data_IF_500398384928
#
_entry.id   IF_500398384928
#
_cell.length_a   1.000
_cell.length_b   1.000
_cell.length_c   1.000
_cell.angle_alpha   90.00
_cell.angle_beta   90.00
_cell.angle_gamma   90.00
#
_symmetry.space_group_name_H-M   'P 1'
#
loop_
_entity.id
_entity.type
_entity.pdbx_description
1 polymer ?
#
# COMPACT_ATOMS: atom_id res chain seq x y z
N UNK A 1 16.98 17.85 -10.45
CA UNK A 1 17.42 16.44 -9.83
C UNK A 1 18.55 16.14 -9.00
N UNK A 2 19.70 17.01 -9.67
CA UNK A 2 21.08 16.77 -8.62
C UNK A 2 20.73 16.72 -7.33
N UNK A 3 20.59 17.93 -6.90
CA UNK A 3 20.17 18.35 -5.82
C UNK A 3 18.84 16.97 -4.53
N UNK A 4 18.26 17.08 -5.46
CA UNK A 4 17.43 15.73 -5.04
C UNK A 4 18.23 14.80 -4.96
N UNK A 5 18.56 14.11 -5.82
CA UNK A 5 19.21 13.07 -5.12
C UNK A 5 20.39 12.97 -4.57
N UNK A 6 21.48 14.01 -3.98
CA UNK A 6 22.73 14.74 -3.21
C UNK A 6 21.61 14.73 -1.64
N UNK A 7 20.85 14.72 -1.59
CA UNK A 7 20.07 15.18 -0.18
C UNK A 7 19.30 13.59 0.49
N UNK A 8 18.71 12.62 -1.18
CA UNK A 8 17.85 11.69 -1.08
C UNK A 8 18.65 10.42 -0.84
N UNK A 9 19.95 10.15 -1.47
CA UNK A 9 20.68 8.90 -2.05
C UNK A 9 21.03 8.53 -0.68
N UNK A 10 21.70 9.18 0.31
CA UNK A 10 21.47 8.36 1.75
C UNK A 10 20.57 8.31 2.80
N UNK A 11 19.43 8.66 2.14
CA UNK A 11 18.60 8.94 2.98
C UNK A 11 17.72 7.08 3.87
N UNK A 12 17.65 6.65 4.63
CA UNK A 12 17.39 5.10 4.55
C UNK A 12 15.81 5.55 5.67
N UNK A 13 14.91 4.23 6.10
CA UNK A 13 13.00 4.73 6.31
C UNK A 13 13.07 5.31 7.43
N UNK A 14 13.93 5.10 8.04
CA UNK A 14 13.56 5.93 9.98
C UNK A 14 14.09 7.47 9.51
N UNK A 15 15.13 7.84 8.67
CA UNK A 15 15.55 9.25 8.68
C UNK A 15 14.14 9.50 8.29
N UNK A 16 13.00 9.18 7.41
CA UNK A 16 11.94 9.77 6.46
C UNK A 16 10.67 9.58 7.98
N UNK A 17 10.67 8.49 9.09
CA UNK A 17 10.02 8.36 9.65
C UNK A 17 9.69 9.61 10.70
N UNK A 18 8.34 9.63 11.44
CA UNK A 18 8.01 10.49 12.45
C UNK A 18 9.23 9.78 14.04
N UNK A 19 9.57 11.17 14.76
CA UNK A 19 10.12 10.24 16.04
C UNK A 19 9.10 9.47 16.74
N UNK A 20 9.91 8.53 17.63
CA UNK A 20 9.20 7.44 18.12
C UNK A 20 7.96 8.62 19.31
N UNK A 21 8.40 9.44 19.87
CA UNK A 21 7.51 10.67 20.75
C UNK A 21 6.58 10.64 20.29
N UNK A 22 6.69 11.47 18.67
CA UNK A 22 5.73 11.77 18.16
C UNK A 22 3.98 10.85 17.74
N UNK A 23 5.01 9.58 17.48
CA UNK A 23 4.03 8.64 17.62
C UNK A 23 3.44 7.95 18.79
N UNK A 24 3.94 7.92 19.39
CA UNK A 24 3.56 7.21 20.83
C UNK A 24 2.27 8.61 21.20
N UNK A 25 2.90 9.47 20.99
CA UNK A 25 1.57 10.97 21.56
C UNK A 25 0.63 10.67 20.79
N UNK A 26 0.39 10.49 19.44
CA UNK A 26 -0.49 10.18 18.62
C UNK A 26 -1.47 9.12 19.23
N UNK A 27 -0.61 7.64 19.52
CA UNK A 27 -1.32 6.95 19.95
C UNK A 27 -2.12 7.00 21.53
N UNK A 28 -1.32 7.80 22.39
CA UNK A 28 -2.23 7.71 23.45
C UNK A 28 -3.36 8.85 23.63
N UNK A 29 -3.42 9.88 22.46
CA UNK A 29 -4.32 10.65 22.05
C UNK A 29 -5.55 9.92 21.74
N UNK A 30 -5.49 9.00 21.13
CA UNK A 30 -6.58 8.38 20.07
C UNK A 30 -7.01 7.03 21.69
N UNK A 31 -5.99 6.81 22.04
CA UNK A 31 -6.08 6.15 23.22
C UNK A 31 -7.37 6.39 24.63
N UNK A 32 -6.93 7.53 24.75
CA UNK A 32 -7.57 8.37 25.77
C UNK A 32 -9.23 8.40 26.19
N UNK A 33 -9.84 7.81 27.20
CA UNK A 33 -10.99 7.70 27.54
C UNK A 33 -11.27 5.96 26.79
N UNK A 34 -10.40 5.48 26.09
CA UNK A 34 -11.33 3.98 25.63
C UNK A 34 -10.69 2.95 25.84
N UNK A 35 -11.61 1.76 26.62
CA UNK A 35 -11.19 0.77 26.74
C UNK A 35 -10.89 -0.10 26.33
N UNK A 36 -10.47 -0.31 25.03
CA UNK A 36 -10.21 -0.69 23.66
C UNK A 36 -8.81 -0.55 23.37
N UNK A 37 -7.61 -0.75 23.06
CA UNK A 37 -6.23 -0.83 22.21
C UNK A 37 -7.00 0.21 20.89
N UNK A 38 -6.46 0.99 20.61
CA UNK A 38 -6.29 1.41 19.30
C UNK A 38 -6.09 0.39 18.21
N UNK A 39 -6.65 0.48 16.89
CA UNK A 39 -6.52 -0.15 15.56
C UNK A 39 -5.20 0.47 14.85
N UNK A 40 -4.12 -0.13 14.58
CA UNK A 40 -3.10 -0.26 13.41
C UNK A 40 -3.59 -0.57 12.38
N UNK A 41 -3.51 -0.31 11.53
CA UNK A 41 -3.83 -0.64 10.22
C UNK A 41 -2.77 -0.40 9.38
N UNK A 42 -2.27 -1.55 8.41
CA UNK A 42 -0.36 -1.65 7.99
C UNK A 42 -1.46 -1.70 6.39
N UNK A 43 -1.82 -0.93 5.54
CA UNK A 43 -1.61 -1.00 4.19
C UNK A 43 -0.36 -1.92 3.17
N UNK A 44 -0.50 -2.69 2.45
CA UNK A 44 0.53 -2.65 1.80
C UNK A 44 -0.32 -2.78 0.25
N UNK A 45 0.79 -2.61 -0.71
CA UNK A 45 0.23 -3.06 -2.26
C UNK A 45 1.48 -2.08 -3.28
N UNK A 46 0.90 -2.03 -4.65
CA UNK A 46 1.90 -2.01 -5.81
C UNK A 46 1.68 -1.02 -6.57
N UNK A 47 2.63 -0.17 -6.66
CA UNK A 47 2.27 0.53 -7.96
C UNK A 47 3.08 0.51 -9.11
N UNK A 48 2.67 1.00 -10.26
CA UNK A 48 3.89 1.05 -11.42
C UNK A 48 4.51 2.43 -11.89
N UNK A 49 5.60 2.69 -12.05
CA UNK A 49 6.06 3.86 -12.38
C UNK A 49 7.11 3.29 -13.80
N UNK A 50 7.24 3.92 -15.11
CA UNK A 50 7.93 4.17 -15.62
C UNK A 50 9.37 4.37 -15.90
N UNK A 51 10.20 3.87 -16.39
CA UNK A 51 11.43 3.54 -15.48
C UNK A 51 12.20 3.18 -17.22
N UNK A 52 13.59 3.91 -17.18
CA UNK A 52 14.78 3.34 -18.11
C UNK A 52 15.77 2.50 -17.18
N UNK A 53 16.38 2.08 -18.09
CA UNK A 53 17.75 2.00 -17.84
C UNK A 53 18.72 2.92 -17.06
N UNK A 54 19.50 2.92 -16.19
CA UNK A 54 20.50 3.55 -15.29
C UNK A 54 21.88 3.66 -16.39
N UNK A 55 22.38 5.32 -16.32
CA UNK A 55 22.94 5.35 -17.79
C UNK A 55 24.30 4.70 -17.64
N UNK A 56 24.43 3.85 -18.79
CA UNK A 56 26.00 3.65 -19.03
C UNK A 56 26.60 4.12 -19.30
N UNK A 57 28.22 3.92 -19.32
CA UNK A 57 29.31 4.51 -19.70
C UNK A 57 30.10 4.32 -21.25
N UNK A 58 28.99 3.71 -21.97
CA UNK A 58 29.22 3.67 -23.29
C UNK A 58 27.92 5.12 -23.84
N UNK A 59 28.16 5.19 -25.03
CA UNK A 59 27.81 6.21 -25.77
C UNK A 59 26.74 5.29 -26.30
N UNK A 60 25.36 5.33 -26.51
CA UNK A 60 24.54 4.32 -27.34
C UNK A 60 23.26 5.15 -26.75
N UNK A 61 22.28 4.37 -28.01
CA UNK A 61 20.81 4.27 -27.87
C UNK A 61 20.35 4.47 -26.58
N UNK A 62 19.35 5.04 -25.81
CA UNK A 62 18.62 4.96 -24.46
C UNK A 62 17.80 3.62 -24.54
N UNK A 63 18.73 2.70 -23.20
CA UNK A 63 17.85 1.48 -23.13
C UNK A 63 16.00 1.95 -23.94
N UNK A 64 15.46 0.41 -23.83
CA UNK A 64 14.18 0.55 -23.71
C UNK A 64 13.44 0.66 -22.54
N UNK A 65 12.52 1.37 -22.35
CA UNK A 65 11.90 1.62 -21.32
C UNK A 65 10.61 0.24 -21.03
N UNK A 66 10.33 0.33 -19.66
CA UNK A 66 9.57 -0.72 -18.71
C UNK A 66 9.68 -0.11 -17.60
N UNK A 67 8.45 -0.78 -17.60
CA UNK A 67 7.31 -0.18 -16.33
C UNK A 67 7.86 -1.14 -14.80
N UNK A 68 8.75 -0.32 -13.92
CA UNK A 68 8.97 -1.12 -12.50
C UNK A 68 7.62 -0.66 -11.66
N UNK A 69 7.50 -1.79 -10.77
CA UNK A 69 6.71 -1.96 -9.40
C UNK A 69 7.29 -1.04 -8.39
N UNK A 70 6.37 -0.17 -7.86
CA UNK A 70 7.11 0.48 -6.59
C UNK A 70 6.12 -0.06 -5.31
N UNK A 71 7.01 -0.80 -4.78
CA UNK A 71 6.19 -1.41 -3.78
C UNK A 71 5.78 -0.36 -2.19
N UNK A 72 5.35 -0.53 -1.60
CA UNK A 72 5.40 0.38 -0.41
C UNK A 72 3.70 -0.09 0.53
N UNK A 73 3.79 0.67 1.73
CA UNK A 73 3.27 0.26 2.82
C UNK A 73 2.59 1.93 3.35
N UNK A 74 1.63 1.70 4.13
CA UNK A 74 0.93 2.49 4.63
C UNK A 74 0.89 1.82 6.25
N UNK A 75 1.60 2.66 7.18
CA UNK A 75 0.56 2.79 8.43
C UNK A 75 0.16 3.96 8.61
N UNK A 76 -1.10 3.80 9.77
CA UNK A 76 -1.99 4.51 9.89
C UNK A 76 -2.74 4.10 11.29
N UNK A 77 -3.73 4.97 12.15
CA UNK A 77 -4.28 4.95 13.37
C UNK A 77 -5.96 4.35 12.88
N UNK A 78 -6.77 3.89 13.31
CA UNK A 78 -8.29 4.16 12.86
C UNK A 78 -8.68 4.64 13.76
N UNK A 79 -9.18 6.15 14.37
CA UNK A 79 -10.51 6.85 15.13
C UNK A 79 -11.92 6.38 14.21
N UNK A 80 -12.73 6.84 14.92
CA UNK A 80 -14.58 6.70 14.72
C UNK A 80 -14.59 7.84 13.27
N UNK A 81 -14.05 8.50 13.58
CA UNK A 81 -14.28 9.46 12.42
C UNK A 81 -13.40 9.96 11.15
N UNK A 82 -12.06 9.23 11.28
CA UNK A 82 -10.61 9.65 10.49
C UNK A 82 -9.87 8.70 10.76
N UNK A 83 -9.06 8.41 9.56
CA UNK A 83 -7.51 7.50 9.83
C UNK A 83 -6.63 8.78 10.15
N UNK A 84 -5.75 8.25 10.73
CA UNK A 84 -4.88 8.97 11.67
C UNK A 84 -3.44 8.67 10.81
N UNK A 85 -2.85 9.20 9.82
CA UNK A 85 -1.52 8.94 9.00
C UNK A 85 -0.63 8.67 10.08
N UNK A 86 0.50 7.52 10.17
CA UNK A 86 1.87 7.81 10.89
C UNK A 86 2.61 7.29 10.08
N UNK A 87 3.21 6.33 9.40
CA UNK A 87 4.10 6.29 8.07
C UNK A 87 3.81 6.10 7.25
N UNK A 88 4.20 6.58 6.06
CA UNK A 88 4.16 6.03 4.56
C UNK A 88 5.84 5.85 3.72
N UNK A 89 5.84 4.63 3.04
CA UNK A 89 7.58 3.80 2.48
C UNK A 89 6.68 3.22 1.47
N UNK A 90 7.67 3.82 -0.16
CA UNK A 90 7.71 3.59 -1.41
C UNK A 90 8.69 3.66 -2.20
N UNK A 91 9.19 2.93 -2.66
CA UNK A 91 10.30 2.15 -2.98
C UNK A 91 10.03 1.33 -3.81
N UNK A 92 10.47 1.22 -5.43
CA UNK A 92 11.24 -0.04 -6.32
C UNK A 92 12.05 -0.49 -6.17
N UNK A 93 11.61 -1.57 -5.53
CA UNK A 93 12.34 -2.42 -4.21
C UNK A 93 11.30 -4.10 -4.49
N UNK A 94 12.57 -4.99 -4.28
CA UNK A 94 11.66 -6.43 -4.31
C UNK A 94 10.94 -6.44 -2.84
N UNK A 95 10.23 -7.79 -2.76
CA UNK A 95 9.41 -8.03 -1.45
C UNK A 95 9.95 -7.93 -0.37
N UNK A 96 11.45 -8.76 -0.21
CA UNK A 96 12.69 -9.20 1.25
C UNK A 96 12.92 -7.72 0.82
N UNK A 97 13.23 -6.81 0.58
CA UNK A 97 13.50 -5.04 0.56
C UNK A 97 12.80 -4.62 1.21
N UNK A 98 11.41 -4.58 1.29
CA UNK A 98 10.25 -4.26 1.58
C UNK A 98 10.00 -4.48 2.85
N UNK A 99 10.17 -5.57 3.15
CA UNK A 99 9.66 -6.38 4.28
C UNK A 99 11.10 -5.79 5.38
N UNK A 100 12.14 -5.97 5.30
CA UNK A 100 13.36 -5.48 5.70
C UNK A 100 13.12 -4.37 6.35
N UNK A 101 12.75 -3.47 5.46
CA UNK A 101 12.41 -1.75 5.78
C UNK A 101 11.60 -1.90 6.41
N UNK A 102 10.17 -2.49 6.70
CA UNK A 102 9.12 -2.75 7.98
C UNK A 102 9.79 -3.17 9.08
N UNK A 103 10.67 -4.44 9.09
CA UNK A 103 11.20 -5.03 9.89
C UNK A 103 11.94 -3.91 11.18
N UNK A 104 12.81 -3.14 10.64
CA UNK A 104 13.45 -2.21 11.39
C UNK A 104 13.06 -0.84 11.66
N UNK A 105 11.50 -0.22 10.93
CA UNK A 105 10.66 0.07 11.70
C UNK A 105 9.96 -0.33 13.24
N UNK A 106 9.73 -2.05 13.21
CA UNK A 106 9.66 -2.56 14.22
C UNK A 106 10.78 -3.05 15.32
N UNK A 107 11.81 -2.82 14.76
CA UNK A 107 13.09 -2.83 15.60
C UNK A 107 12.95 -1.58 16.26
N UNK A 108 13.51 -0.60 15.54
CA UNK A 108 13.57 1.01 16.60
C UNK A 108 12.17 1.60 17.40
N UNK A 109 11.12 -0.20 17.68
CA UNK A 109 10.22 0.09 18.63
C UNK A 109 8.90 1.59 18.03
N UNK A 110 9.26 1.63 16.78
CA UNK A 110 7.96 2.82 16.03
C UNK A 110 6.47 2.25 16.32
N UNK A 111 6.35 0.96 16.25
CA UNK A 111 4.75 0.15 15.99
C UNK A 111 5.06 -0.20 18.13
N UNK A 112 4.69 -0.18 18.77
CA UNK A 112 3.99 -0.27 20.25
C UNK A 112 3.18 -1.48 20.09
N UNK A 113 3.76 -2.85 19.53
CA UNK A 113 2.86 -3.71 19.22
C UNK A 113 1.72 -4.34 20.48
N UNK A 114 2.18 -3.77 22.05
CA UNK A 114 1.36 -4.14 23.12
C UNK A 114 0.42 -3.30 23.41
N UNK A 115 0.37 -2.03 22.73
CA UNK A 115 -0.46 -0.52 22.68
C UNK A 115 -1.83 -0.69 21.55
N UNK A 116 -1.13 -1.64 20.53
CA UNK A 116 -2.07 -1.64 19.81
C UNK A 116 -2.97 -2.96 19.09
N UNK A 117 -3.79 -2.81 18.35
CA UNK A 117 -4.98 -3.93 17.78
C UNK A 117 -4.11 -4.07 16.00
N UNK A 118 -3.07 -4.67 15.56
CA UNK A 118 -2.85 -4.87 14.21
C UNK A 118 -3.44 -5.32 13.85
N UNK A 119 -3.80 -4.36 12.02
CA UNK A 119 -4.19 -5.56 11.66
C UNK A 119 -4.06 -5.16 9.36
N UNK A 120 -3.30 -6.12 8.93
CA UNK A 120 -2.86 -5.90 7.48
C UNK A 120 -3.24 -5.90 6.66
N UNK A 121 -3.87 -4.79 5.67
CA UNK A 121 -4.88 -5.28 4.46
C UNK A 121 -3.98 -5.37 3.31
N UNK A 122 -4.31 -5.79 2.27
CA UNK A 122 -3.19 -5.80 0.50
C UNK A 122 -4.43 -6.58 -0.20
N UNK A 123 -3.97 -6.28 -1.64
CA UNK A 123 -4.77 -6.99 -2.70
C UNK A 123 -4.82 -8.24 -2.75
N UNK A 124 -3.94 -9.47 -2.28
CA UNK A 124 -3.68 -10.63 -1.87
C UNK A 124 -2.86 -11.36 -3.12
N UNK A 125 -1.81 -10.31 -3.50
CA UNK A 125 -0.94 -10.60 -3.82
C UNK A 125 0.32 -11.56 -3.19
N UNK A 126 0.60 -12.83 -3.45
CA UNK A 126 1.27 -13.58 -2.41
C UNK A 126 1.98 -13.33 -2.03
N UNK A 127 2.87 -12.39 -2.66
CA UNK A 127 4.68 -12.03 -1.76
C UNK A 127 3.83 -11.35 -0.34
N UNK A 128 3.14 -10.35 -0.58
CA UNK A 128 2.54 -9.39 0.71
C UNK A 128 2.26 -10.56 1.58
N UNK A 129 1.29 -11.71 1.64
CA UNK A 129 0.67 -12.44 2.80
C UNK A 129 2.38 -13.33 3.11
N UNK A 130 3.50 -13.85 2.51
CA UNK A 130 4.35 -14.49 2.52
C UNK A 130 5.30 -13.91 3.58
N UNK A 131 5.37 -12.14 3.34
CA UNK A 131 6.18 -11.24 4.11
C UNK A 131 5.57 -10.94 5.22
N UNK A 132 3.86 -10.74 5.62
CA UNK A 132 3.59 -10.06 6.25
C UNK A 132 3.59 -11.25 7.44
N UNK A 133 3.08 -13.04 6.76
CA UNK A 133 3.03 -13.80 8.03
C UNK A 133 4.39 -13.99 8.92
N UNK A 134 5.62 -13.85 8.01
CA UNK A 134 6.75 -13.42 9.00
C UNK A 134 6.86 -12.54 10.07
N UNK A 135 6.63 -11.62 9.65
CA UNK A 135 6.75 -10.28 10.49
C UNK A 135 5.76 -10.09 11.59
N UNK A 136 4.47 -10.25 11.46
CA UNK A 136 2.71 -9.85 12.31
C UNK A 136 2.13 -11.75 11.92
N UNK A 137 2.97 -12.88 12.92
CA UNK A 137 2.33 -13.82 12.70
C UNK A 137 1.06 -14.08 14.00
N UNK A 138 1.04 -13.65 14.71
CA UNK A 138 -0.36 -13.20 15.57
C UNK A 138 -1.39 -12.34 14.98
N UNK A 139 -1.49 -11.29 14.21
CA UNK A 139 -2.30 -10.22 13.74
C UNK A 139 -2.99 -11.09 12.48
N UNK A 140 -4.06 -9.67 12.90
CA UNK A 140 -5.34 -10.06 11.77
C UNK A 140 -5.02 -10.01 10.37
N UNK A 141 -5.27 -10.25 9.48
CA UNK A 141 -5.27 -10.11 8.11
C UNK A 141 -6.74 -10.14 7.47
N UNK A 142 -6.26 -9.12 6.38
CA UNK A 142 -7.61 -8.86 5.64
C UNK A 142 -7.19 -8.48 4.11
N UNK A 143 -7.90 -9.55 3.16
CA UNK A 143 -7.93 -9.25 1.85
C UNK A 143 -8.51 -8.12 1.49
N UNK A 144 -8.22 -6.61 0.61
CA UNK A 144 -9.21 -5.79 0.50
C UNK A 144 -10.24 -6.47 -0.60
N UNK A 145 -11.64 -5.81 0.09
CA UNK A 145 -12.44 -6.26 -0.43
C UNK A 145 -12.99 -5.94 -1.47
N UNK A 146 -12.50 -4.72 -2.14
CA UNK A 146 -12.69 -4.16 -3.47
C UNK A 146 -11.88 -5.27 -4.62
N UNK A 147 -10.86 -6.05 -4.47
CA UNK A 147 -10.37 -6.71 -4.85
C UNK A 147 -11.50 -8.15 -5.06
N UNK A 148 -11.49 -8.61 -3.72
CA UNK A 148 -12.34 -9.81 -3.85
C UNK A 148 -13.69 -9.26 -4.80
N UNK A 149 -13.89 -8.40 -4.17
CA UNK A 149 -15.56 -8.00 -4.99
C UNK A 149 -15.24 -8.57 -6.51
N UNK A 150 -14.06 -7.69 -7.28
CA UNK A 150 -13.99 -7.77 -8.61
C UNK A 150 -14.11 -9.11 -9.21
N UNK A 151 -13.36 -10.33 -8.53
CA UNK A 151 -13.69 -11.15 -8.81
C UNK A 151 -14.99 -12.12 -8.53
N UNK A 152 -16.00 -11.48 -7.65
CA UNK A 152 -17.39 -12.00 -8.01
C UNK A 152 -18.26 -11.18 -8.73
N UNK A 153 -17.89 -10.30 -9.43
CA UNK A 153 -18.44 -9.66 -10.29
C UNK A 153 -17.99 -10.18 -12.08
N UNK A 154 -16.60 -10.43 -12.17
CA UNK A 154 -16.43 -10.91 -13.08
C UNK A 154 -16.74 -12.05 -13.15
N UNK A 155 -16.65 -13.08 -12.60
CA UNK A 155 -17.17 -14.76 -12.08
C UNK A 155 -19.45 -14.33 -12.64
N UNK A 156 -19.68 -13.39 -11.92
CA UNK A 156 -21.16 -13.12 -12.58
C UNK A 156 -20.75 -12.62 -13.92
N UNK A 157 -20.54 -11.55 -14.38
CA UNK A 157 -20.17 -11.04 -15.99
C UNK A 157 -20.20 -12.37 -16.58
N UNK A 158 -19.49 -12.83 -16.47
CA UNK A 158 -18.87 -14.18 -17.79
C UNK A 158 -20.25 -15.33 -17.49
N UNK A 159 -20.67 -15.58 -16.21
CA UNK A 159 -21.59 -16.82 -16.52
C UNK A 159 -23.13 -15.84 -17.00
N UNK A 160 -23.48 -14.80 -16.53
CA UNK A 160 -24.83 -14.10 -16.63
C UNK A 160 -24.97 -13.32 -17.87
N UNK A 161 -23.73 -12.58 -18.40
CA UNK A 161 -23.28 -11.23 -19.10
C UNK A 161 -23.50 -10.02 -18.29
N UNK A 162 -22.72 -9.16 -18.79
CA UNK A 162 -22.54 -7.87 -18.38
C UNK A 162 -23.98 -7.21 -18.21
N UNK A 163 -23.99 -6.70 -17.56
CA UNK A 163 -25.38 -5.85 -17.42
C UNK A 163 -26.75 -6.48 -17.59
N UNK A 164 -26.34 -7.83 -17.01
CA UNK A 164 -27.46 -8.45 -16.89
C UNK A 164 -28.10 -8.11 -15.28
N UNK A 165 -29.52 -8.58 -14.98
CA UNK A 165 -30.12 -8.86 -14.14
C UNK A 165 -29.72 -10.33 -13.35
N UNK A 166 -29.60 -10.75 -13.89
CA UNK A 166 -29.33 -12.09 -13.00
C UNK A 166 -27.90 -11.56 -12.36
N UNK A 167 -27.00 -11.29 -12.94
CA UNK A 167 -25.94 -10.83 -12.66
C UNK A 167 -25.76 -9.94 -11.28
N UNK A 168 -26.39 -8.84 -11.63
CA UNK A 168 -26.70 -8.14 -10.58
C UNK A 168 -27.16 -8.92 -9.26
N UNK A 169 -28.45 -9.09 -9.38
CA UNK A 169 -28.89 -10.43 -8.18
C UNK A 169 -27.84 -11.15 -7.47
N UNK A 170 -27.33 -11.90 -8.34
CA UNK A 170 -26.37 -13.04 -8.01
C UNK A 170 -25.01 -12.25 -6.97
N UNK A 171 -24.41 -11.10 -7.27
CA UNK A 171 -23.23 -10.18 -6.85
C UNK A 171 -24.04 -9.76 -5.77
N UNK A 172 -24.99 -9.18 -5.48
CA UNK A 172 -25.88 -8.38 -4.23
C UNK A 172 -25.91 -9.39 -2.84
N UNK A 173 -26.64 -10.78 -3.18
CA UNK A 173 -26.57 -11.86 -2.41
C UNK A 173 -25.19 -12.29 -1.98
N UNK A 174 -24.39 -12.47 -3.49
CA UNK A 174 -23.14 -13.22 -2.76
C UNK A 174 -22.51 -12.25 -1.57
N UNK A 175 -22.42 -10.78 -2.38
CA UNK A 175 -21.73 -9.95 -1.30
C UNK A 175 -22.15 -9.64 0.05
N UNK A 176 -23.63 -9.67 0.31
CA UNK A 176 -24.76 -9.97 1.56
C UNK A 176 -23.74 -11.53 2.39
N UNK A 177 -23.97 -12.50 1.82
CA UNK A 177 -23.07 -13.53 2.10
C UNK A 177 -22.03 -13.64 2.55
N UNK A 178 -20.96 -12.72 1.98
CA UNK A 178 -19.56 -12.65 2.64
C UNK A 178 -19.58 -11.37 3.63
N UNK A 179 -20.62 -10.90 3.86
CA UNK A 179 -20.83 -9.77 5.21
C UNK A 179 -20.63 -10.86 5.96
N UNK A 180 -21.87 -11.82 6.21
CA UNK A 180 -22.05 -13.11 6.69
C UNK A 180 -21.56 -14.02 7.19
N UNK A 181 -20.23 -13.88 6.47
CA UNK A 181 -18.65 -14.57 6.91
C UNK A 181 -18.88 -16.16 6.54
N UNK A 182 -20.07 -16.15 5.22
CA UNK A 182 -20.24 -17.13 4.59
C UNK A 182 -19.66 -17.63 3.61
N UNK A 183 -18.18 -17.27 3.54
CA UNK A 183 -17.01 -17.49 2.50
C UNK A 183 -17.41 -18.89 1.98
N UNK A 184 -16.76 -20.13 2.76
CA UNK A 184 -17.47 -21.65 2.63
C UNK A 184 -18.36 -21.80 1.73
N UNK A 185 -19.40 -21.31 1.90
CA UNK A 185 -21.01 -21.19 1.08
C UNK A 185 -21.09 -20.76 0.22
N UNK A 186 -20.03 -19.66 -0.21
CA UNK A 186 -19.73 -18.90 -1.51
C UNK A 186 -19.27 -19.91 -2.64
N UNK A 187 -17.90 -20.39 -2.24
CA UNK A 187 -17.29 -21.18 -2.49
C UNK A 187 -18.01 -22.48 -3.23
N UNK A 188 -18.54 -23.04 -2.38
CA UNK A 188 -19.44 -23.89 -2.42
C UNK A 188 -20.48 -23.89 -3.48
N UNK A 189 -21.30 -23.03 -3.65
CA UNK A 189 -22.12 -22.09 -4.56
C UNK A 189 -21.35 -21.89 -5.79
N UNK A 190 -20.19 -21.50 -5.66
CA UNK A 190 -19.64 -20.88 -7.11
C UNK A 190 -19.29 -22.73 -7.61
N UNK A 191 -18.97 -23.44 -6.94
CA UNK A 191 -18.02 -25.14 -7.99
C UNK A 191 -19.54 -25.84 -7.90
N UNK A 192 -20.73 -25.38 -7.49
CA UNK A 192 -21.73 -26.33 -8.30
C UNK A 192 -22.42 -25.59 -9.69
N UNK A 193 -21.96 -23.88 -10.00
CA UNK A 193 -22.47 -23.48 -11.42
C UNK A 193 -21.71 -24.21 -12.30
N UNK A 194 -22.95 -24.49 -13.27
CA UNK A 194 -22.79 -25.08 -14.65
C UNK A 194 -22.36 -23.59 -15.69
N UNK A 195 -21.06 -24.00 -16.03
CA UNK A 195 -20.51 -22.49 -16.90
C UNK A 195 -21.44 -22.36 -18.21
N UNK A 196 -21.52 -20.83 -18.40
CA UNK A 196 -22.43 -21.13 -19.72
C UNK A 196 -21.70 -21.10 -21.08
N UNK A 197 -20.00 -20.89 -20.70
CA UNK A 197 -18.96 -21.35 -21.90
C UNK A 197 -17.61 -21.29 -21.39
N UNK A 198 -16.57 -21.65 -21.84
CA UNK A 198 -15.10 -21.29 -21.77
C UNK A 198 -14.86 -20.53 -20.87
N UNK A 199 -15.08 -19.70 -21.35
CA UNK A 199 -14.83 -18.46 -20.10
C UNK A 199 -15.28 -18.21 -19.06
N UNK A 200 -16.50 -18.81 -19.20
CA UNK A 200 -17.24 -18.13 -17.71
C UNK A 200 -16.33 -19.70 -16.62
N UNK A 201 -16.20 -20.81 -17.32
CA UNK A 201 -15.65 -22.33 -16.98
C UNK A 201 -14.14 -21.50 -16.06
N UNK A 202 -12.88 -20.80 -17.12
CA UNK A 202 -12.21 -20.06 -16.92
C UNK A 202 -12.04 -19.10 -15.52
N UNK A 203 -13.24 -18.15 -15.33
CA UNK A 203 -13.45 -17.46 -14.60
C UNK A 203 -13.91 -17.55 -13.03
N UNK A 204 -14.66 -18.82 -13.23
CA UNK A 204 -15.31 -19.42 -12.13
C UNK A 204 -13.94 -20.20 -11.46
N UNK A 205 -13.24 -21.21 -12.61
CA UNK A 205 -11.87 -21.57 -11.99
C UNK A 205 -11.05 -21.02 -10.74
N UNK A 206 -10.69 -19.69 -11.70
CA UNK A 206 -9.81 -18.69 -10.90
C UNK A 206 -10.22 -18.40 -9.80
N UNK A 207 -11.63 -17.82 -9.67
CA UNK A 207 -12.34 -17.34 -8.41
C UNK A 207 -12.46 -18.35 -7.67
N UNK A 208 -12.69 -19.67 -8.00
CA UNK A 208 -12.86 -20.28 -6.60
C UNK A 208 -11.23 -20.30 -5.99
N UNK A 209 -10.44 -20.85 -6.90
CA UNK A 209 -8.45 -20.65 -6.04
C UNK A 209 -8.20 -19.20 -5.86
N UNK A 210 -8.60 -18.20 -6.43
CA UNK A 210 -8.58 -17.12 -5.64
C UNK A 210 -9.16 -17.05 -4.13
N UNK A 211 -10.23 -17.29 -3.82
CA UNK A 211 -11.65 -17.32 -2.95
C UNK A 211 -10.55 -18.30 -1.70
N UNK A 212 -10.24 -19.57 -1.95
CA UNK A 212 -10.09 -20.87 -1.53
C UNK A 212 -8.89 -20.49 -0.61
N UNK A 213 -7.75 -19.94 -1.33
CA UNK A 213 -6.29 -19.80 -1.10
C UNK A 213 -6.58 -18.68 0.38
N UNK A 214 -7.55 -17.52 0.29
CA UNK A 214 -7.21 -16.58 1.22
C UNK A 214 -8.54 -16.71 2.07
N UNK A 215 -9.08 -17.48 2.20
CA UNK A 215 -10.30 -17.83 3.24
C UNK A 215 -10.24 -17.31 4.62
N UNK A 216 -9.41 -17.26 5.11
CA UNK A 216 -9.03 -16.45 6.67
C UNK A 216 -8.76 -14.97 6.51
N UNK A 217 -8.68 -14.91 5.17
CA UNK A 217 -8.34 -13.08 5.65
C UNK A 217 -9.85 -12.34 4.98
N UNK A 218 -10.76 -13.24 4.74
CA UNK A 218 -12.32 -12.70 3.83
C UNK A 218 -13.29 -12.78 5.46
N UNK A 219 -13.31 -12.50 6.37
CA UNK A 219 -14.14 -12.61 7.46
C UNK A 219 -14.56 -10.82 7.41
N UNK A 220 -14.78 -10.24 6.76
CA UNK A 220 -15.24 -9.09 6.31
C UNK A 220 -16.42 -8.72 7.80
N UNK A 221 -17.89 -9.40 7.74
CA UNK A 221 -18.36 -9.39 9.04
C UNK A 221 -17.61 -8.83 9.98
N UNK A 222 -16.85 -9.69 10.41
CA UNK A 222 -16.36 -10.10 11.83
C UNK A 222 -15.28 -8.74 11.73
N UNK A 223 -14.45 -8.11 10.85
CA UNK A 223 -13.84 -7.16 10.61
C UNK A 223 -14.02 -6.28 11.14
N UNK A 224 -15.62 -5.73 10.46
CA UNK A 224 -15.78 -4.86 10.77
C UNK A 224 -16.79 -4.42 11.86
N UNK A 225 -17.20 -5.57 12.40
CA UNK A 225 -17.73 -5.50 13.98
C UNK A 225 -16.77 -5.13 15.02
N UNK A 226 -15.63 -5.45 14.64
CA UNK A 226 -14.59 -5.08 15.17
C UNK A 226 -13.99 -3.89 15.25
N UNK A 227 -14.04 -3.23 14.49
CA UNK A 227 -13.89 -1.64 13.74
C UNK A 227 -12.77 -1.58 12.95
N UNK A 228 -11.88 -3.05 12.10
CA UNK A 228 -11.21 -2.78 11.34
C UNK A 228 -11.68 -2.21 9.83
N UNK A 229 -10.82 -1.61 9.28
CA UNK A 229 -11.01 -1.05 7.44
C UNK A 229 -10.70 -2.31 6.35
N UNK A 230 -11.43 -2.56 5.89
CA UNK A 230 -11.65 -3.93 4.86
C UNK A 230 -11.45 -3.32 3.57
N UNK A 231 -11.09 -2.21 3.14
CA UNK A 231 -11.20 -1.56 1.39
C UNK A 231 -9.57 -1.39 2.14
N UNK A 232 -8.93 -0.72 0.78
CA UNK A 232 -7.47 -0.35 0.55
C UNK A 232 -7.01 1.36 0.40
N UNK A 233 -7.96 1.68 0.40
CA UNK A 233 -8.11 3.17 0.36
C UNK A 233 -7.28 3.83 0.93
N UNK A 234 -6.84 3.50 2.37
CA UNK A 234 -5.39 4.18 2.83
C UNK A 234 -4.10 4.05 2.07
N UNK A 235 -4.12 2.89 2.01
CA UNK A 235 -2.49 2.69 0.91
C UNK A 235 -3.07 3.13 -0.03
N UNK A 236 -4.21 3.23 -1.40
CA UNK A 236 -4.43 3.98 -2.48
C UNK A 236 -4.37 4.56 -2.11
N UNK A 237 -4.53 5.81 -1.34
CA UNK A 237 -4.32 6.76 -0.93
C UNK A 237 -2.99 7.82 -1.20
N UNK A 238 -2.03 6.82 -0.40
CA UNK A 238 -0.68 7.08 -0.31
C UNK A 238 0.35 6.66 -1.57
N UNK A 239 -0.26 6.23 -2.21
CA UNK A 239 0.52 5.37 -3.86
C UNK A 239 0.10 6.65 -4.65
N UNK A 240 -1.19 7.47 -4.55
CA UNK A 240 -1.69 7.95 -5.26
C UNK A 240 -0.60 9.69 -5.50
N UNK A 241 -0.59 10.20 -3.78
CA UNK A 241 0.16 11.23 -3.67
C UNK A 241 1.91 10.68 -3.89
N UNK A 242 2.27 9.71 -3.14
CA UNK A 242 3.60 9.54 -3.26
C UNK A 242 4.04 8.94 -4.59
N UNK A 243 3.86 8.35 -5.28
CA UNK A 243 3.79 7.34 -6.49
C UNK A 243 3.05 8.26 -7.55
N UNK A 244 2.06 7.82 -8.17
CA UNK A 244 1.23 8.17 -9.66
C UNK A 244 1.67 9.51 -9.90
N UNK A 245 1.13 10.76 -8.83
CA UNK A 245 0.91 12.24 -9.12
C UNK A 245 2.59 12.81 -9.64
N UNK A 246 3.72 12.20 -9.12
CA UNK A 246 5.09 12.82 -9.81
C UNK A 246 5.83 11.82 -10.75
N UNK A 247 5.56 10.38 -10.24
CA UNK A 247 6.26 9.50 -11.31
C UNK A 247 5.58 9.26 -12.50
N UNK A 248 4.27 9.01 -13.22
CA UNK A 248 3.31 8.76 -13.37
C UNK A 248 2.98 10.05 -14.91
N UNK A 249 3.48 11.29 -14.71
CA UNK A 249 3.65 12.26 -15.23
C UNK A 249 4.12 11.85 -17.15
N UNK A 250 2.62 12.43 -17.85
CA UNK A 250 3.55 12.43 -19.77
C UNK A 250 4.49 12.56 -19.83
N UNK A 251 5.23 11.30 -20.60
CA UNK A 251 6.60 11.56 -21.14
C UNK A 251 7.65 11.21 -19.99
N UNK A 252 7.69 11.38 -19.10
CA UNK A 252 8.61 10.97 -17.79
C UNK A 252 9.00 9.50 -17.71
N UNK A 253 10.09 9.53 -17.96
CA UNK A 253 10.56 8.20 -17.84
C UNK A 253 11.72 8.30 -16.79
N UNK A 254 12.26 7.33 -15.95
CA UNK A 254 13.21 7.49 -14.43
C UNK A 254 14.27 6.86 -14.82
N UNK A 255 15.25 6.87 -14.40
CA UNK A 255 16.35 6.44 -14.20
C UNK A 255 15.76 5.63 -12.37
N UNK A 256 16.16 4.40 -12.42
CA UNK A 256 15.17 3.92 -10.95
C UNK A 256 16.00 4.34 -9.56
N UNK A 257 17.14 4.84 -9.56
CA UNK A 257 17.50 5.42 -8.44
C UNK A 257 17.17 7.03 -8.28
N UNK A 258 16.97 7.57 -9.51
CA UNK A 258 16.80 8.82 -9.46
C UNK A 258 14.76 8.85 -8.68
N UNK A 259 14.27 8.10 -9.56
CA UNK A 259 12.67 7.53 -8.75
C UNK A 259 12.99 7.01 -7.55
N UNK A 260 13.75 6.37 -7.10
CA UNK A 260 14.19 6.15 -5.23
C UNK A 260 14.17 7.31 -4.58
N UNK A 261 15.24 7.88 -5.11
CA UNK A 261 15.34 9.50 -4.43
C UNK A 261 14.48 10.30 -3.90
N UNK A 262 13.66 10.51 -5.04
CA UNK A 262 12.34 11.24 -5.49
C UNK A 262 11.13 10.79 -4.44
N UNK A 263 11.00 8.93 -4.18
CA UNK A 263 9.93 8.47 -3.68
C UNK A 263 10.66 8.71 -2.02
N UNK A 264 11.89 8.98 -1.50
CA UNK A 264 12.25 9.02 -0.16
C UNK A 264 11.69 10.62 -0.02
N UNK A 265 12.07 11.15 -0.62
CA UNK A 265 11.50 12.33 -0.52
C UNK A 265 9.87 12.89 -0.07
N UNK A 266 9.06 12.33 -1.05
CA UNK A 266 7.75 12.63 -0.99
C UNK A 266 7.52 11.84 -0.28
N UNK A 267 7.90 10.71 0.34
CA UNK A 267 7.61 9.77 1.90
C UNK A 267 8.18 11.00 2.69
N UNK A 268 9.03 11.31 3.04
CA UNK A 268 9.35 12.76 4.05
C UNK A 268 8.52 14.22 3.76
N UNK A 269 8.05 13.86 2.84
CA UNK A 269 6.71 15.07 2.43
C UNK A 269 5.59 14.42 3.52
N UNK A 270 5.12 13.19 2.84
CA UNK A 270 3.83 12.76 3.41
C UNK A 270 3.73 12.13 4.73
N UNK A 271 5.22 12.11 5.64
CA UNK A 271 5.09 11.63 6.90
C UNK A 271 5.58 13.16 7.84
N UNK A 272 5.52 13.93 7.42
CA UNK A 272 5.65 15.60 7.77
C UNK A 272 7.25 15.73 8.26
N UNK A 273 8.20 14.91 7.80
CA UNK A 273 9.14 14.56 8.30
C UNK A 273 10.23 15.92 7.34
N UNK A 274 9.77 16.43 6.25
CA UNK A 274 10.76 17.25 4.98
C UNK A 274 11.55 18.06 5.32
N UNK A 275 10.84 19.16 6.32
CA UNK A 275 11.43 20.41 6.59
C UNK A 275 12.64 20.06 7.81
N UNK A 276 12.80 18.59 8.31
CA UNK A 276 13.69 18.47 8.86
C UNK A 276 14.93 17.98 8.29
N UNK A 277 14.77 17.19 7.56
CA UNK A 277 15.26 16.75 6.65
C UNK A 277 16.39 17.81 5.50
N UNK A 278 15.37 18.56 5.31
CA UNK A 278 16.13 20.07 4.40
C UNK A 278 17.01 20.65 5.44
N UNK A 279 16.35 20.88 6.61
CA UNK A 279 17.29 21.55 7.92
C UNK A 279 18.63 21.14 8.08
N UNK A 280 18.67 19.97 8.35
CA UNK A 280 19.78 18.86 8.65
C UNK A 280 20.93 18.82 7.14
N UNK A 281 20.45 19.07 5.78
CA UNK A 281 21.21 19.31 4.93
C UNK A 281 21.96 20.64 4.73
N UNK A 282 20.76 21.50 5.07
CA UNK A 282 21.48 22.65 5.05
C UNK A 282 22.94 22.63 6.08
N UNK A 283 22.79 22.29 7.49
CA UNK A 283 23.17 22.63 8.25
C UNK A 283 24.44 21.75 8.24
N UNK A 284 24.69 20.58 7.01
CA UNK A 284 26.01 19.35 6.52
C UNK A 284 26.44 20.20 5.51
N UNK A 285 26.76 21.60 5.36
CA UNK A 285 27.58 21.63 4.40
C UNK A 285 27.21 20.88 3.03
N UNK A 286 26.22 19.96 2.70
CA UNK A 286 25.95 19.52 1.56
C UNK A 286 26.16 20.83 0.48
N UNK A 287 26.97 20.39 -0.83
CA UNK A 287 26.83 22.06 -1.43
C UNK A 287 25.84 22.60 -2.09
N UNK A 288 26.26 23.73 -1.92
CA UNK A 288 25.50 25.12 -2.32
C UNK A 288 23.99 24.87 -3.19
N UNK A 289 23.48 24.67 -1.71
CA UNK A 289 21.98 24.37 -2.15
C UNK A 289 21.24 25.54 -1.87
N UNK A 290 21.16 26.59 -2.73
CA UNK A 290 20.90 28.24 -2.62
C UNK A 290 19.35 27.79 -1.82
N UNK A 291 18.67 29.07 -1.23
CA UNK A 291 17.38 29.10 -1.08
C UNK A 291 16.26 28.79 -2.23
N UNK A 292 17.16 29.43 -3.26
CA UNK A 292 16.45 29.35 -4.56
C UNK A 292 16.51 27.71 -5.36
N UNK A 293 17.42 27.02 -4.71
CA UNK A 293 17.24 25.98 -5.30
C UNK A 293 16.41 24.92 -4.31
N UNK A 294 16.29 24.79 -2.70
CA UNK A 294 15.58 24.41 -2.45
C UNK A 294 13.77 24.63 -2.36
N UNK A 295 13.28 26.21 -3.25
CA UNK A 295 12.37 26.36 -3.45
C UNK A 295 11.87 25.78 -4.58
N UNK A 296 12.84 25.52 -5.61
CA UNK A 296 12.39 24.82 -6.80
C UNK A 296 12.79 23.16 -6.07
N UNK A 297 13.44 22.77 -5.27
CA UNK A 297 12.90 21.15 -4.75
C UNK A 297 11.69 20.90 -4.01
N UNK A 298 10.97 22.03 -3.17
CA UNK A 298 9.66 22.09 -2.79
C UNK A 298 9.17 22.21 -4.03
N UNK A 299 9.15 22.77 -4.73
CA UNK A 299 8.12 22.43 -5.76
C UNK A 299 8.34 21.27 -6.80
N UNK A 300 9.48 20.57 -6.61
CA UNK A 300 9.44 19.17 -7.29
C UNK A 300 8.72 17.86 -6.65
N UNK A 301 8.53 18.24 -5.32
CA UNK A 301 7.93 17.59 -3.85
C UNK A 301 6.64 17.76 -3.82
N UNK A 302 6.68 19.12 -4.00
CA UNK A 302 4.96 19.04 -3.69
C UNK A 302 3.75 19.36 -4.62
N UNK A 303 4.69 19.56 -5.99
CA UNK A 303 3.15 19.58 -7.69
C UNK A 303 2.75 18.18 -7.56
N UNK A 304 1.74 18.11 -6.49
CA UNK A 304 0.18 17.04 -6.97
C UNK A 304 -0.87 18.10 -8.39
#
# INVERSE_FOLDING_TARGET
>A
HDVANEIAQDLQILDVCPGKEEIQRQIDTISEGKFRRPILMIGIDGAHAPTRPEPSARKGPRGKGEWKEVKGFRLYLLNSERIIHLISWHQIKNDKELAADLLRIKQAALIPEEKLRICVIGDGAPWIWNRIQELFPDDKMVLDYSHCSEYLYDTAHAQYGKNSQMAQEWVEATLTRLFSNNIEQIIAGIKRMKPSSDSAKEQIDKTIGYLSERIDKLKYGTLKRGGYHIGSGGIESSNKFISNVRLKRSGAWWYPTNANNILKLRCAKYNGTFDRIMTEAKRKNKPNCSQKELGVLRLVVDNS
#
